data_IF_801710219134
#
_entry.id   IF_801710219134
#
_cell.length_a   1.000
_cell.length_b   1.000
_cell.length_c   1.000
_cell.angle_alpha   90.00
_cell.angle_beta   90.00
_cell.angle_gamma   90.00
#
_symmetry.space_group_name_H-M   'P 1'
#
loop_
_entity.id
_entity.type
_entity.pdbx_description
1 polymer ?
#
# COMPACT_ATOMS: atom_id res chain seq x y z
N UNK A 1 8.59 2.40 1.29
CA UNK A 1 7.65 1.28 1.57
C UNK A 1 7.30 1.93 3.22
N UNK A 2 5.60 1.52 3.29
CA UNK A 2 4.93 1.85 4.87
C UNK A 2 4.76 0.47 4.93
N UNK A 3 4.64 0.21 6.60
CA UNK A 3 4.25 -1.25 7.30
C UNK A 3 2.97 -0.77 7.76
N UNK A 4 2.63 -1.97 8.01
CA UNK A 4 0.85 -1.86 8.54
C UNK A 4 0.94 -2.85 9.50
N UNK A 5 -0.51 -3.15 10.56
CA UNK A 5 -0.77 -4.43 11.35
C UNK A 5 -0.36 -5.60 11.08
N UNK A 6 0.02 -5.88 11.69
CA UNK A 6 0.48 -7.65 10.91
C UNK A 6 -1.29 -8.20 10.71
N UNK A 7 -2.17 -7.74 11.30
CA UNK A 7 -3.48 -8.64 11.01
C UNK A 7 -4.37 -7.42 9.15
N UNK A 8 -3.56 -6.98 8.82
CA UNK A 8 -4.02 -6.38 7.52
C UNK A 8 -3.89 -6.79 6.63
N UNK A 9 -4.72 -7.12 5.72
CA UNK A 9 -4.63 -7.85 4.12
C UNK A 9 -3.80 -7.00 3.48
N UNK A 10 -2.50 -7.02 3.19
CA UNK A 10 -2.02 -6.54 2.19
C UNK A 10 -2.48 -6.50 0.68
N UNK A 11 -2.51 -7.53 0.21
CA UNK A 11 -3.29 -8.15 -0.97
C UNK A 11 -4.50 -7.32 -1.03
N UNK A 12 -4.99 -7.50 -0.11
CA UNK A 12 -6.72 -6.40 -0.15
C UNK A 12 -6.49 -5.38 -0.67
N UNK A 13 -5.36 -4.60 0.14
CA UNK A 13 -5.34 -3.35 0.40
C UNK A 13 -4.76 -2.62 -1.59
N UNK A 14 -3.60 -3.82 -2.18
CA UNK A 14 -3.55 -3.29 -3.53
C UNK A 14 -4.57 -3.48 -4.16
N UNK A 15 -5.69 -4.23 -4.15
CA UNK A 15 -6.97 -4.09 -4.76
C UNK A 15 -7.65 -3.29 -4.71
N UNK A 16 -8.18 -2.76 -4.10
CA UNK A 16 -8.49 -1.40 -3.29
C UNK A 16 -7.73 0.07 -4.16
N UNK A 17 -6.48 -0.49 -3.83
CA UNK A 17 -5.54 0.94 -4.06
C UNK A 17 -5.89 0.93 -5.88
N UNK A 18 -5.99 -0.16 -6.90
CA UNK A 18 -6.04 0.29 -8.08
C UNK A 18 -6.94 0.46 -8.04
N UNK A 19 -8.55 -0.18 -8.16
CA UNK A 19 -9.72 0.70 -8.34
C UNK A 19 -9.22 2.31 -8.19
N UNK A 20 -8.52 3.06 -7.47
CA UNK A 20 -8.15 4.08 -7.61
C UNK A 20 -7.25 4.64 -8.30
N UNK A 21 -6.46 3.96 -9.11
CA UNK A 21 -4.87 3.97 -10.40
C UNK A 21 -4.12 4.62 -9.44
N UNK A 22 -4.12 3.55 -8.02
CA UNK A 22 -2.87 3.81 -7.32
C UNK A 22 -1.55 2.13 -7.48
N UNK A 23 -0.92 2.45 -7.95
CA UNK A 23 -0.14 1.37 -8.09
C UNK A 23 1.45 1.02 -6.82
N UNK A 24 0.61 -0.19 -6.55
CA UNK A 24 1.57 -0.53 -4.85
C UNK A 24 1.59 -2.10 -4.94
N UNK A 25 2.89 -2.81 -4.36
CA UNK A 25 2.71 -3.82 -4.14
C UNK A 25 2.95 -4.53 -2.92
N UNK A 26 2.00 -5.57 -2.53
CA UNK A 26 1.94 -6.13 -1.34
C UNK A 26 3.84 -6.52 -1.11
N UNK A 27 3.93 -5.96 0.41
CA UNK A 27 5.20 -6.28 0.94
C UNK A 27 5.46 -8.36 1.29
N UNK A 28 3.98 -8.73 2.01
CA UNK A 28 3.57 -10.06 1.94
C UNK A 28 4.29 -10.52 0.71
N UNK A 29 4.63 -10.35 -0.57
CA UNK A 29 5.09 -10.86 -2.03
C UNK A 29 6.00 -10.88 -1.90
N UNK A 30 6.73 -10.28 -1.20
CA UNK A 30 8.76 -9.88 -1.55
C UNK A 30 9.21 -10.62 -0.59
N UNK A 31 8.98 -12.12 0.98
CA UNK A 31 9.46 -12.69 0.98
C UNK A 31 9.62 -13.62 0.85
N UNK A 32 10.86 -14.22 0.66
CA UNK A 32 11.30 -16.00 0.24
C UNK A 32 10.80 -16.81 1.13
N UNK A 33 10.62 -16.62 2.54
CA UNK A 33 9.98 -17.16 3.39
C UNK A 33 8.87 -16.66 4.19
N UNK A 34 8.00 -17.41 4.67
CA UNK A 34 6.89 -16.94 5.95
C UNK A 34 6.50 -15.39 5.30
N UNK A 35 6.22 -14.79 5.28
CA UNK A 35 6.05 -13.40 5.63
C UNK A 35 5.80 -13.37 6.90
N UNK A 36 6.48 -12.33 7.80
CA UNK A 36 7.07 -11.87 8.90
C UNK A 36 6.44 -10.41 9.19
N UNK A 37 5.63 -9.70 7.96
CA UNK A 37 5.70 -8.43 8.15
C UNK A 37 4.24 -8.28 6.92
N UNK A 38 3.15 -7.29 7.41
CA UNK A 38 2.45 -6.66 6.45
C UNK A 38 3.15 -5.49 5.99
N UNK A 39 2.57 -5.11 4.47
CA UNK A 39 3.00 -3.40 4.24
C UNK A 39 2.51 -3.06 2.81
N UNK A 40 3.25 -2.52 2.20
CA UNK A 40 2.98 -2.46 0.92
C UNK A 40 3.90 -1.77 0.54
N UNK A 41 4.86 -1.36 -1.00
CA UNK A 41 5.56 -1.02 -1.49
C UNK A 41 4.79 -0.09 -2.73
N UNK A 42 5.48 1.21 -2.47
CA UNK A 42 4.82 2.15 -3.60
C UNK A 42 6.03 2.80 -4.30
N UNK A 43 5.72 2.45 -5.91
CA UNK A 43 6.65 2.29 -6.73
C UNK A 43 6.59 3.90 -7.30
N UNK A 44 7.27 4.95 -7.26
CA UNK A 44 6.88 6.37 -7.74
C UNK A 44 7.51 6.63 -9.10
N UNK A 45 8.83 5.06 -9.47
CA UNK A 45 9.99 5.67 -10.40
C UNK A 45 9.47 6.40 -12.00
N UNK A 46 8.17 6.71 -12.31
CA UNK A 46 7.25 6.80 -13.39
C UNK A 46 6.81 8.32 -13.26
N UNK A 47 6.53 8.53 -11.74
CA UNK A 47 5.95 10.08 -11.60
C UNK A 47 6.41 11.43 -11.86
N UNK A 48 6.22 12.35 -12.16
CA UNK A 48 6.78 13.41 -12.01
C UNK A 48 6.82 13.95 -10.20
N UNK A 49 8.01 14.65 -9.96
CA UNK A 49 7.93 14.86 -9.11
C UNK A 49 7.35 16.15 -8.01
N UNK A 50 6.39 16.39 -8.80
CA UNK A 50 5.28 17.52 -8.84
C UNK A 50 4.01 16.57 -7.85
N UNK A 51 3.99 15.39 -8.45
CA UNK A 51 3.01 14.69 -8.48
C UNK A 51 3.30 13.66 -7.17
N UNK A 52 4.46 13.05 -6.95
CA UNK A 52 4.39 12.22 -5.61
C UNK A 52 4.30 12.80 -4.80
N UNK A 53 3.81 14.09 -3.98
CA UNK A 53 3.56 14.59 -2.71
C UNK A 53 1.35 14.25 -3.11
N UNK A 54 1.17 14.83 -3.97
CA UNK A 54 -0.08 14.34 -4.24
C UNK A 54 -0.93 12.90 -4.25
N UNK A 55 0.32 12.07 -4.99
CA UNK A 55 0.14 10.38 -4.93
C UNK A 55 0.40 9.94 -3.67
N UNK A 56 0.90 10.09 -2.70
CA UNK A 56 1.31 10.24 -1.47
C UNK A 56 0.35 10.44 -0.17
N UNK A 57 -0.61 11.60 -0.92
CA UNK A 57 -1.14 11.60 0.13
C UNK A 57 -2.93 10.76 -0.08
N UNK A 58 -2.90 10.34 -1.28
CA UNK A 58 -3.87 9.59 -2.03
C UNK A 58 -3.71 8.41 -1.28
N UNK A 59 -2.52 7.44 -1.40
CA UNK A 59 -2.14 6.14 -0.37
C UNK A 59 -2.53 6.39 0.87
N UNK A 60 -1.69 7.38 1.47
CA UNK A 60 -1.93 7.24 3.01
C UNK A 60 -3.97 7.51 3.31
N UNK A 61 -4.48 8.22 2.66
CA UNK A 61 -5.75 8.17 2.72
C UNK A 61 -6.43 6.97 2.57
N UNK A 62 -6.15 5.88 1.55
CA UNK A 62 -6.62 4.62 1.25
C UNK A 62 -5.93 3.80 2.47
N UNK A 63 -5.15 4.09 3.38
CA UNK A 63 -4.42 3.26 4.32
C UNK A 63 -5.29 3.48 5.08
N UNK A 64 -5.39 4.18 5.32
CA UNK A 64 -6.18 4.88 6.94
C UNK A 64 -7.81 4.56 6.55
N UNK A 65 -8.48 4.48 5.59
CA UNK A 65 -10.04 3.95 5.45
C UNK A 65 -9.66 2.31 5.60
N UNK A 66 -8.92 1.57 4.75
CA UNK A 66 -8.37 0.54 4.69
C UNK A 66 -8.86 -0.10 6.59
N UNK A 67 -7.49 0.63 6.83
CA UNK A 67 -8.05 0.54 9.03
C UNK A 67 -8.74 0.65 9.78
N UNK A 68 -9.71 1.59 9.33
CA UNK A 68 -10.43 1.88 9.84
C UNK A 68 -11.84 0.65 9.59
N UNK A 69 -12.09 0.29 8.24
CA UNK A 69 -12.68 -0.83 8.16
C UNK A 69 -12.76 -1.92 8.51
N UNK A 70 -11.66 -2.27 9.18
CA UNK A 70 -10.56 -3.50 10.30
C UNK A 70 -11.54 -3.48 11.73
N UNK A 71 -11.32 -2.29 12.23
CA UNK A 71 -11.89 -2.00 13.49
C UNK A 71 -13.50 -2.03 13.83
#
# INVERSE_FOLDING_TARGET
MVHLPDDCDDVQLMHLARLQQIDIRPLSAYFIAPPIKRGVVAGYGYLPLEEIAAAATKLAKLINEHLESLS
#
